data_IF_511568429624
#
_entry.id   IF_511568429624
#
_cell.length_a   1.000
_cell.length_b   1.000
_cell.length_c   1.000
_cell.angle_alpha   90.00
_cell.angle_beta   90.00
_cell.angle_gamma   90.00
#
_symmetry.space_group_name_H-M   'P 1'
#
loop_
_entity.id
_entity.type
_entity.pdbx_description
1 polymer ?
#
# COMPACT_ATOMS: atom_id res chain seq x y z
N UNK A 1 23.08 -9.37 12.04
CA UNK A 1 22.36 -10.64 12.92
C UNK A 1 21.08 -10.06 13.24
N UNK A 2 19.85 -10.95 12.86
CA UNK A 2 18.44 -10.31 12.72
C UNK A 2 18.11 -10.93 14.93
N UNK A 3 17.53 -10.40 15.09
CA UNK A 3 16.85 -10.19 16.37
C UNK A 3 15.86 -11.35 16.43
N UNK A 4 15.78 -12.64 17.54
CA UNK A 4 14.75 -13.44 17.57
C UNK A 4 13.41 -13.47 18.27
N UNK A 5 13.25 -12.06 18.79
CA UNK A 5 12.25 -11.34 19.59
C UNK A 5 11.58 -10.70 18.92
N UNK A 6 10.25 -10.38 18.70
CA UNK A 6 9.60 -9.00 18.50
C UNK A 6 9.59 -7.87 19.50
N UNK A 7 9.46 -6.63 19.09
CA UNK A 7 9.66 -5.73 19.66
C UNK A 7 11.29 -4.92 20.28
N UNK A 8 11.55 -3.95 19.81
CA UNK A 8 12.60 -3.12 19.85
C UNK A 8 12.67 -2.53 21.06
N UNK A 9 12.07 -1.73 21.67
CA UNK A 9 11.51 -1.26 23.24
C UNK A 9 11.46 -2.28 24.55
N UNK A 10 10.61 -3.05 24.02
CA UNK A 10 10.40 -4.30 25.11
C UNK A 10 10.05 -5.49 24.25
N UNK A 11 11.55 -5.98 24.04
CA UNK A 11 11.74 -6.98 23.95
C UNK A 11 10.64 -8.74 24.36
N UNK A 12 10.56 -9.24 22.97
CA UNK A 12 9.43 -10.60 23.41
C UNK A 12 8.20 -10.01 23.76
N UNK A 13 7.53 -8.44 24.19
CA UNK A 13 6.41 -8.07 24.64
C UNK A 13 5.56 -7.81 23.31
N UNK A 14 6.33 -7.15 22.14
CA UNK A 14 5.27 -7.02 21.22
C UNK A 14 4.77 -7.58 20.70
N UNK A 15 3.25 -7.48 20.40
CA UNK A 15 2.40 -8.38 19.67
C UNK A 15 1.40 -7.18 19.29
N UNK A 16 0.20 -8.06 18.23
CA UNK A 16 -0.70 -6.87 17.46
C UNK A 16 -1.40 -6.30 18.73
N UNK A 17 -1.57 -6.61 20.00
CA UNK A 17 -2.79 -5.89 21.13
C UNK A 17 -1.97 -4.91 21.48
N UNK A 18 -1.00 -4.84 22.13
CA UNK A 18 0.26 -3.79 22.55
C UNK A 18 0.58 -2.88 21.63
N UNK A 19 0.81 -3.34 20.11
CA UNK A 19 0.80 -2.24 19.01
C UNK A 19 -0.15 -1.82 19.12
N UNK A 20 -1.61 -2.15 18.67
CA UNK A 20 -3.04 -1.40 18.52
C UNK A 20 -3.06 -0.59 19.68
N UNK A 21 -2.58 -0.99 21.13
CA UNK A 21 -2.93 0.38 22.31
C UNK A 21 -2.02 1.28 22.04
N UNK A 22 -0.85 0.91 22.01
CA UNK A 22 0.42 2.06 21.79
C UNK A 22 -0.07 3.45 20.35
N UNK A 23 -0.77 2.39 19.19
CA UNK A 23 -0.99 3.59 18.09
C UNK A 23 -2.14 4.16 18.42
N UNK A 24 -3.56 3.54 19.35
CA UNK A 24 -4.45 4.30 19.57
C UNK A 24 -4.31 5.42 20.89
N UNK A 25 -2.92 5.10 21.90
CA UNK A 25 -2.67 6.17 22.27
C UNK A 25 -1.91 7.30 22.01
N UNK A 26 -1.15 7.00 20.40
CA UNK A 26 -0.36 8.15 19.84
C UNK A 26 -1.44 8.90 19.24
N UNK A 27 -2.67 8.45 18.70
CA UNK A 27 -4.17 9.03 17.94
C UNK A 27 -4.66 9.82 19.11
N UNK A 28 -4.76 9.79 20.52
CA UNK A 28 -5.41 10.25 21.14
C UNK A 28 -4.41 11.47 21.55
N UNK A 29 -3.18 11.23 21.49
CA UNK A 29 -2.20 12.72 22.01
C UNK A 29 -1.73 12.94 20.58
N UNK A 30 -2.07 12.57 20.10
CA UNK A 30 -1.42 13.16 18.90
C UNK A 30 -1.11 14.88 18.24
N UNK A 31 -2.57 15.51 18.77
CA UNK A 31 -2.43 17.23 19.19
C UNK A 31 -1.44 17.62 20.45
N UNK A 32 -1.16 16.66 20.96
CA UNK A 32 -0.22 17.40 21.90
C UNK A 32 1.37 18.68 21.16
N UNK A 33 1.85 18.68 22.01
CA UNK A 33 2.89 19.83 21.93
C UNK A 33 4.45 18.74 21.97
N UNK A 34 3.88 17.40 22.07
CA UNK A 34 5.32 16.79 21.60
C UNK A 34 4.36 15.03 21.43
N UNK A 35 4.12 14.89 20.69
CA UNK A 35 3.19 13.31 20.54
C UNK A 35 4.15 11.98 20.65
N UNK A 36 5.72 12.58 20.38
CA UNK A 36 6.81 11.38 20.22
C UNK A 36 7.43 12.27 21.26
N UNK A 37 8.05 11.04 21.79
CA UNK A 37 9.31 10.63 23.02
C UNK A 37 10.53 11.13 23.06
N UNK A 38 10.53 10.86 21.56
CA UNK A 38 11.92 11.29 20.57
C UNK A 38 12.06 11.65 19.08
N UNK A 39 12.46 12.74 19.12
CA UNK A 39 12.24 13.21 17.74
C UNK A 39 13.69 13.53 16.86
N UNK A 40 14.89 12.12 16.87
CA UNK A 40 15.72 12.04 16.42
C UNK A 40 15.88 10.81 15.74
N UNK A 41 15.87 10.49 14.93
CA UNK A 41 16.23 9.03 13.68
C UNK A 41 17.69 8.67 14.02
N UNK A 42 18.14 7.78 14.37
CA UNK A 42 19.23 7.14 14.84
C UNK A 42 20.05 7.06 13.28
N UNK A 43 21.01 7.16 13.42
CA UNK A 43 21.70 7.18 11.93
C UNK A 43 22.05 5.96 11.25
N UNK A 44 21.08 4.96 11.41
CA UNK A 44 21.57 3.23 11.15
C UNK A 44 20.52 3.19 9.63
N UNK A 45 21.93 2.39 8.80
CA UNK A 45 20.66 2.20 7.66
C UNK A 45 20.24 0.51 7.68
N UNK A 46 19.55 0.38 6.38
CA UNK A 46 19.09 -1.10 6.55
C UNK A 46 20.26 -1.94 6.26
N UNK A 47 19.51 -3.23 7.54
CA UNK A 47 20.47 -4.23 6.83
C UNK A 47 21.78 -4.02 8.00
N UNK A 48 22.31 -3.02 8.72
CA UNK A 48 23.18 -2.79 9.46
C UNK A 48 23.23 -3.45 10.86
N UNK A 49 21.80 -3.14 11.33
CA UNK A 49 21.49 -3.30 12.85
C UNK A 49 20.79 -2.84 13.04
N UNK A 50 20.40 -3.30 14.11
CA UNK A 50 18.54 -3.01 14.96
C UNK A 50 18.58 -1.55 15.24
N UNK A 51 17.08 -1.42 14.67
CA UNK A 51 15.65 -2.49 14.95
C UNK A 51 15.73 -2.25 13.19
N UNK A 52 16.77 -1.99 12.37
CA UNK A 52 16.60 -1.88 10.26
C UNK A 52 17.13 -3.71 10.00
N UNK A 53 17.35 -4.48 10.80
CA UNK A 53 18.22 -5.41 10.39
C UNK A 53 17.50 -6.36 9.24
N UNK A 54 16.16 -6.06 9.09
CA UNK A 54 15.70 -7.20 8.59
C UNK A 54 15.26 -6.64 6.93
N UNK A 55 15.98 -7.39 6.29
CA UNK A 55 16.12 -7.12 4.86
C UNK A 55 15.63 -7.87 3.65
N UNK A 56 15.04 -8.21 3.06
CA UNK A 56 14.18 -9.17 2.41
C UNK A 56 14.43 -9.30 0.78
N UNK A 57 15.54 -9.98 0.16
CA UNK A 57 16.33 -9.83 -0.77
C UNK A 57 15.93 -11.29 -1.35
N UNK A 58 15.55 -12.09 -0.81
CA UNK A 58 16.08 -13.92 -1.33
C UNK A 58 14.62 -14.59 -0.56
N UNK A 59 14.25 -15.73 -1.29
CA UNK A 59 13.41 -16.36 -0.72
C UNK A 59 13.60 -17.28 0.47
N UNK A 60 14.59 -17.43 0.74
CA UNK A 60 15.85 -18.23 1.58
C UNK A 60 15.30 -17.35 3.21
N UNK A 61 15.36 -16.17 3.12
CA UNK A 61 14.83 -14.51 4.12
C UNK A 61 13.50 -14.31 4.85
N UNK A 62 12.92 -14.91 3.46
CA UNK A 62 11.21 -15.08 4.02
C UNK A 62 11.18 -16.66 4.43
N UNK A 63 11.57 -17.76 4.09
CA UNK A 63 11.44 -18.59 4.93
C UNK A 63 12.22 -18.79 6.25
N UNK A 64 13.33 -18.22 6.32
CA UNK A 64 13.45 -18.28 7.73
C UNK A 64 12.83 -17.29 8.62
N UNK A 65 12.26 -15.95 8.42
CA UNK A 65 10.89 -15.32 8.97
C UNK A 65 10.11 -16.27 8.97
N UNK A 66 9.25 -16.62 8.24
CA UNK A 66 8.48 -18.28 8.25
C UNK A 66 8.63 -18.76 9.75
N UNK A 67 9.57 -19.09 9.87
CA UNK A 67 10.16 -20.34 10.97
C UNK A 67 9.60 -19.15 12.28
N UNK A 68 10.19 -18.06 12.31
CA UNK A 68 9.10 -17.16 13.58
C UNK A 68 8.48 -16.06 13.45
N UNK A 69 6.93 -16.80 13.26
CA UNK A 69 6.18 -16.09 13.01
C UNK A 69 5.72 -14.24 13.63
N UNK A 70 6.11 -14.42 14.63
CA UNK A 70 5.46 -13.12 15.63
C UNK A 70 6.72 -12.49 14.87
N UNK A 71 7.72 -12.61 14.39
CA UNK A 71 8.55 -11.56 13.96
C UNK A 71 7.93 -10.60 12.88
N UNK A 72 7.34 -11.42 11.84
CA UNK A 72 6.87 -10.53 10.62
C UNK A 72 5.36 -9.83 10.56
N UNK A 73 4.48 -11.12 11.37
CA UNK A 73 3.03 -10.87 11.75
C UNK A 73 2.96 -9.60 12.86
N UNK A 74 4.24 -9.03 13.41
CA UNK A 74 4.54 -7.85 14.54
C UNK A 74 4.86 -7.08 13.96
N UNK A 75 5.16 -6.59 12.35
CA UNK A 75 5.93 -5.90 11.74
C UNK A 75 5.24 -5.13 10.82
N UNK A 76 5.72 -4.15 10.28
CA UNK A 76 5.33 -3.49 8.81
C UNK A 76 6.08 -3.83 8.23
N UNK A 77 5.52 -4.39 6.68
CA UNK A 77 6.35 -4.82 5.46
C UNK A 77 6.80 -3.49 4.62
N UNK A 78 7.87 -3.24 4.60
CA UNK A 78 7.88 -1.78 3.54
C UNK A 78 8.52 -2.13 2.14
N UNK A 79 8.00 -1.87 1.29
CA UNK A 79 8.41 -2.22 -0.20
C UNK A 79 8.75 -1.24 -0.90
N UNK A 80 10.44 -0.67 -1.22
CA UNK A 80 10.71 -0.29 -1.92
C UNK A 80 10.80 -0.30 -3.58
N UNK A 81 9.98 0.65 -4.16
CA UNK A 81 9.36 -0.30 -5.96
C UNK A 81 11.04 0.64 -6.53
N UNK A 82 11.54 1.66 -5.83
CA UNK A 82 12.62 2.29 -5.97
C UNK A 82 13.69 2.81 -5.23
N UNK A 83 15.30 2.69 -5.48
CA UNK A 83 16.33 3.00 -4.46
C UNK A 83 15.93 3.79 -3.35
N UNK A 84 15.17 5.05 -3.63
CA UNK A 84 15.10 6.26 -3.25
C UNK A 84 14.21 7.29 -3.78
N UNK A 85 13.53 7.96 -2.83
CA UNK A 85 12.50 8.65 -3.26
C UNK A 85 12.51 10.32 -4.16
N UNK A 86 13.82 10.18 -3.94
CA UNK A 86 14.47 11.70 -4.10
C UNK A 86 15.64 12.06 -3.49
N UNK A 87 15.49 13.57 -3.38
CA UNK A 87 16.56 14.13 -2.51
C UNK A 87 16.64 15.54 -2.30
N UNK A 88 17.32 15.74 -1.16
CA UNK A 88 16.78 16.54 -0.48
C UNK A 88 17.39 17.94 -0.97
N UNK A 89 17.28 18.94 -0.24
CA UNK A 89 17.85 20.99 -0.74
C UNK A 89 19.45 20.66 -0.57
N UNK A 90 20.18 19.70 -0.12
CA UNK A 90 21.07 19.30 0.03
C UNK A 90 22.17 18.64 -1.07
N UNK A 91 21.35 17.77 -1.57
CA UNK A 91 21.56 16.88 -2.85
C UNK A 91 22.08 15.57 -2.12
N UNK A 92 21.33 15.58 -0.93
CA UNK A 92 21.54 13.78 -0.34
C UNK A 92 20.22 13.19 -0.53
N UNK A 93 20.71 11.65 -1.00
CA UNK A 93 19.42 10.59 -1.49
C UNK A 93 18.23 10.76 -0.26
N UNK A 94 17.14 10.81 -0.48
CA UNK A 94 15.86 10.54 0.75
C UNK A 94 15.88 9.17 0.59
N UNK A 95 15.69 8.27 1.16
CA UNK A 95 15.10 6.62 1.86
C UNK A 95 14.24 7.14 2.34
N UNK A 96 12.87 6.88 2.14
CA UNK A 96 11.67 7.08 2.95
C UNK A 96 11.40 5.66 3.66
N UNK A 97 11.97 4.63 3.61
CA UNK A 97 11.40 3.84 4.29
C UNK A 97 11.71 3.65 5.90
N UNK A 98 12.97 4.15 6.20
CA UNK A 98 13.70 4.69 6.92
C UNK A 98 12.85 5.34 8.34
N UNK A 99 12.02 6.50 7.51
CA UNK A 99 10.82 6.59 8.15
C UNK A 99 9.61 6.35 7.96
N UNK A 100 9.53 5.83 7.63
CA UNK A 100 7.89 4.45 8.44
C UNK A 100 8.59 3.54 9.13
N UNK A 101 9.76 2.81 8.89
CA UNK A 101 10.06 1.99 10.15
C UNK A 101 10.21 2.44 11.19
N UNK A 102 11.01 4.27 11.26
CA UNK A 102 11.20 4.95 12.80
C UNK A 102 10.09 5.16 13.51
N UNK A 103 8.97 5.93 12.69
CA UNK A 103 7.81 5.94 13.29
C UNK A 103 6.78 4.72 13.59
N UNK A 104 6.89 3.68 12.99
CA UNK A 104 6.08 2.41 13.29
C UNK A 104 6.81 2.15 14.37
N UNK A 105 8.51 1.79 14.89
CA UNK A 105 8.70 1.68 16.00
C UNK A 105 8.66 2.42 17.28
N UNK A 106 9.05 3.63 17.07
CA UNK A 106 8.62 4.59 17.78
C UNK A 106 6.90 4.68 18.48
N UNK A 107 6.35 4.70 17.91
CA UNK A 107 4.86 4.53 18.16
C UNK A 107 4.20 3.58 18.67
N UNK A 108 4.56 2.35 18.24
CA UNK A 108 4.00 1.49 18.36
C UNK A 108 4.70 0.24 18.62
N UNK A 109 5.98 0.28 19.09
CA UNK A 109 7.15 -0.71 18.85
C UNK A 109 6.83 -1.63 18.18
N UNK A 110 6.55 -1.69 16.88
CA UNK A 110 6.57 -2.24 15.71
C UNK A 110 7.60 -2.18 15.04
N UNK A 111 7.75 -3.80 14.58
CA UNK A 111 8.94 -4.28 14.50
C UNK A 111 8.86 -3.66 12.47
N UNK A 112 10.07 -3.66 11.85
CA UNK A 112 9.89 -3.77 10.52
C UNK A 112 10.97 -4.64 9.98
N UNK A 113 10.06 -4.88 8.31
CA UNK A 113 10.90 -5.74 7.00
C UNK A 113 11.05 -5.09 6.19
N UNK A 114 12.07 -4.73 5.35
CA UNK A 114 12.53 -4.35 3.96
C UNK A 114 12.37 -5.07 2.95
N UNK A 115 11.47 -4.74 1.80
CA UNK A 115 11.47 -5.66 0.16
C UNK A 115 12.13 -4.61 -0.33
N UNK A 116 13.14 -4.59 -0.94
CA UNK A 116 13.97 -3.78 -2.09
C UNK A 116 13.74 -3.84 -3.32
N UNK A 117 12.77 -3.99 -3.74
CA UNK A 117 12.06 -4.69 -4.59
C UNK A 117 12.81 -4.39 -6.04
N UNK A 118 12.94 -2.77 -5.85
CA UNK A 118 13.95 -2.35 -7.43
C UNK A 118 15.71 -3.07 -7.11
N UNK A 119 16.00 -4.17 -6.47
CA UNK A 119 17.05 -5.52 -6.58
C UNK A 119 16.54 -6.58 -6.96
N UNK A 120 14.95 -6.60 -7.58
CA UNK A 120 14.70 -7.58 -8.11
C UNK A 120 13.56 -8.72 -7.51
N UNK A 121 13.08 -8.99 -8.22
CA UNK A 121 11.20 -9.38 -7.44
C UNK A 121 11.37 -11.00 -7.51
N UNK A 122 11.88 -11.96 -6.70
CA UNK A 122 11.85 -13.33 -7.06
C UNK A 122 10.75 -14.29 -7.34
N UNK A 123 9.56 -14.22 -6.17
CA UNK A 123 8.44 -14.30 -6.76
C UNK A 123 6.85 -13.41 -6.18
N UNK A 124 6.69 -12.75 -6.90
CA UNK A 124 5.48 -11.93 -6.35
C UNK A 124 4.47 -12.11 -5.96
N UNK A 125 4.01 -13.54 -6.24
CA UNK A 125 3.00 -14.03 -5.03
C UNK A 125 3.38 -14.27 -4.07
N UNK A 126 4.46 -14.96 -3.81
CA UNK A 126 5.04 -15.24 -2.01
C UNK A 126 5.17 -13.84 -1.77
N UNK A 127 5.85 -12.80 -2.07
CA UNK A 127 6.29 -11.99 -1.48
C UNK A 127 4.78 -11.19 -1.33
N UNK A 128 3.85 -10.94 -2.15
CA UNK A 128 2.52 -10.47 -1.78
C UNK A 128 1.99 -10.86 -0.80
N UNK A 129 2.03 -12.83 -0.20
CA UNK A 129 1.49 -13.28 1.07
C UNK A 129 2.37 -12.68 1.95
N UNK A 130 3.56 -12.94 2.18
CA UNK A 130 4.28 -12.45 2.90
C UNK A 130 4.10 -10.63 3.55
N UNK A 131 3.87 -10.13 2.48
CA UNK A 131 3.57 -9.11 2.96
C UNK A 131 1.77 -8.75 3.74
N UNK A 132 1.14 -9.45 2.95
CA UNK A 132 -0.50 -9.12 3.35
C UNK A 132 -0.40 -10.59 4.93
N UNK A 133 0.29 -11.07 5.08
CA UNK A 133 0.40 -11.52 6.46
C UNK A 133 0.87 -10.55 7.95
N UNK A 134 1.74 -9.85 7.44
CA UNK A 134 2.46 -8.37 7.97
C UNK A 134 1.35 -8.15 8.86
N UNK A 135 1.81 -7.40 9.63
CA UNK A 135 0.88 -6.45 10.81
C UNK A 135 0.43 -5.29 9.92
N UNK A 136 1.36 -4.19 8.71
CA UNK A 136 0.38 -3.57 7.81
C UNK A 136 1.76 -4.16 6.34
N UNK A 137 1.24 -3.13 5.56
CA UNK A 137 2.35 -3.12 4.75
C UNK A 137 2.26 -1.23 3.83
N UNK A 138 3.45 -1.36 3.48
CA UNK A 138 3.83 0.09 2.68
C UNK A 138 4.25 0.07 1.47
N UNK A 139 4.21 0.00 0.53
CA UNK A 139 4.40 0.15 -1.35
C UNK A 139 5.16 1.77 -1.11
N UNK A 140 6.52 2.28 -1.19
CA UNK A 140 6.51 3.27 -1.14
C UNK A 140 6.65 4.07 -2.94
N UNK A 141 7.17 5.51 -2.53
CA UNK A 141 7.52 6.01 -3.30
C UNK A 141 8.73 6.02 -4.45
N UNK A 142 9.40 6.46 -5.61
CA UNK A 142 10.19 6.36 -6.45
C UNK A 142 10.20 7.70 -7.83
N UNK A 143 11.03 7.37 -8.49
CA UNK A 143 11.77 8.09 -9.13
C UNK A 143 10.47 7.75 -10.54
N UNK A 144 10.49 6.79 -11.22
CA UNK A 144 10.26 6.75 -12.03
C UNK A 144 8.60 7.00 -12.52
N UNK A 145 7.63 7.07 -13.36
CA UNK A 145 6.60 7.16 -13.88
C UNK A 145 6.26 5.74 -13.94
N UNK A 146 4.92 5.29 -13.64
CA UNK A 146 4.16 4.22 -14.46
C UNK A 146 3.51 4.16 -15.36
N UNK A 147 3.36 5.25 -16.40
CA UNK A 147 3.00 5.48 -17.53
C UNK A 147 3.83 5.71 -18.46
N UNK A 148 5.48 5.78 -18.09
CA UNK A 148 6.01 4.77 -18.98
C UNK A 148 7.63 4.74 -18.94
N UNK A 149 7.47 3.11 -19.32
CA UNK A 149 7.91 2.10 -19.00
C UNK A 149 9.33 2.55 -18.95
N UNK A 150 10.02 3.15 -19.92
CA UNK A 150 11.25 3.97 -20.73
C UNK A 150 12.08 4.31 -18.96
N UNK A 151 11.08 5.21 -17.84
CA UNK A 151 11.51 5.84 -17.11
C UNK A 151 11.98 4.92 -15.79
N UNK A 152 11.60 3.72 -15.98
CA UNK A 152 12.28 2.36 -15.45
C UNK A 152 13.83 1.93 -15.12
N UNK A 153 14.53 2.87 -15.08
CA UNK A 153 16.34 2.83 -15.41
C UNK A 153 16.80 1.98 -14.51
N UNK A 154 17.97 1.50 -14.42
CA UNK A 154 18.92 0.54 -13.45
C UNK A 154 18.09 0.29 -12.39
N UNK A 155 17.10 -0.26 -12.38
CA UNK A 155 16.27 -1.23 -11.45
C UNK A 155 16.35 -2.96 -12.11
N UNK A 156 17.20 -3.58 -10.99
CA UNK A 156 16.94 -4.75 -11.29
C UNK A 156 15.42 -5.73 -11.54
N UNK A 157 14.53 -5.06 -11.37
CA UNK A 157 12.93 -5.35 -11.70
C UNK A 157 12.48 -4.29 -12.55
N UNK A 158 11.58 -4.89 -13.19
CA UNK A 158 10.90 -3.78 -14.18
C UNK A 158 10.01 -3.56 -13.96
N UNK A 159 8.71 -2.91 -14.35
CA UNK A 159 7.69 -2.22 -14.42
C UNK A 159 6.87 -3.15 -14.51
N UNK A 160 6.77 -4.13 -15.20
CA UNK A 160 5.70 -5.44 -15.11
C UNK A 160 6.22 -6.23 -14.30
N UNK A 161 7.42 -6.37 -13.79
CA UNK A 161 7.48 -7.19 -12.31
C UNK A 161 6.87 -6.53 -10.87
N UNK A 162 7.19 -4.90 -10.90
CA UNK A 162 6.70 -4.43 -10.14
C UNK A 162 4.81 -4.37 -10.20
N UNK A 163 4.43 -4.16 -11.32
CA UNK A 163 3.07 -4.42 -11.37
C UNK A 163 2.68 -6.17 -11.33
N UNK A 164 3.15 -7.19 -11.45
CA UNK A 164 2.92 -8.42 -10.91
C UNK A 164 3.31 -8.58 -9.60
N UNK A 165 3.83 -8.30 -8.76
CA UNK A 165 3.55 -7.65 -7.49
C UNK A 165 2.68 -7.00 -6.68
N UNK A 166 2.27 -5.60 -7.28
CA UNK A 166 1.27 -5.08 -6.83
C UNK A 166 -0.32 -5.85 -6.81
N UNK A 167 -0.49 -6.30 -8.26
CA UNK A 167 -1.35 -7.13 -8.86
C UNK A 167 -1.54 -8.44 -7.75
N UNK A 168 -0.44 -8.83 -7.06
CA UNK A 168 -0.50 -9.90 -6.19
C UNK A 168 -0.95 -9.49 -4.68
N UNK A 169 -0.64 -8.46 -4.71
CA UNK A 169 -0.88 -7.68 -3.02
C UNK A 169 -2.15 -7.29 -3.40
N UNK A 170 -3.32 -6.57 -4.19
CA UNK A 170 -4.16 -6.29 -4.70
C UNK A 170 -5.46 -7.69 -4.45
N UNK A 171 -4.70 -8.62 -4.99
CA UNK A 171 -5.73 -9.61 -4.98
C UNK A 171 -5.41 -11.00 -3.78
N UNK A 172 -4.34 -10.81 -2.89
CA UNK A 172 -4.11 -11.32 -1.89
C UNK A 172 -5.12 -10.40 -0.64
N UNK A 173 -5.77 -9.98 -0.69
CA UNK A 173 -6.13 -8.93 0.04
C UNK A 173 -7.98 -9.76 0.21
N UNK A 174 -7.69 -10.62 1.40
CA UNK A 174 -8.85 -11.11 2.13
C UNK A 174 -9.46 -10.28 2.99
N UNK A 175 -10.56 -10.85 3.74
CA UNK A 175 -11.64 -10.26 4.24
C UNK A 175 -10.61 -9.78 6.12
N UNK A 176 -9.31 -10.28 5.82
CA UNK A 176 -8.84 -10.34 7.24
C UNK A 176 -7.06 -9.82 7.25
N UNK A 177 -6.86 -9.49 5.64
CA UNK A 177 -5.48 -9.42 5.14
C UNK A 177 -4.60 -7.62 6.00
N UNK A 178 -3.72 -7.61 5.96
CA UNK A 178 -3.17 -6.71 6.93
C UNK A 178 -3.28 -5.26 6.02
N UNK A 179 -3.65 -4.23 6.72
CA UNK A 179 -4.05 -2.51 6.11
C UNK A 179 -2.44 -2.45 4.91
N UNK A 180 -2.83 -2.02 3.88
CA UNK A 180 -2.05 -1.30 2.78
C UNK A 180 -2.17 0.26 2.40
N UNK A 181 -0.53 0.77 2.51
CA UNK A 181 -0.71 2.30 2.28
C UNK A 181 0.22 1.99 0.89
N UNK A 182 0.01 2.83 -0.12
CA UNK A 182 0.71 3.01 -1.17
C UNK A 182 1.04 4.58 -1.65
N UNK A 183 1.95 4.71 -1.81
CA UNK A 183 3.05 6.05 -1.54
C UNK A 183 3.40 6.52 -2.67
N UNK A 184 2.80 8.00 -3.60
CA UNK A 184 3.88 7.88 -4.50
C UNK A 184 3.56 6.96 -5.81
N UNK A 185 4.64 6.71 -6.60
CA UNK A 185 4.90 5.31 -7.00
C UNK A 185 4.25 4.40 -6.83
N UNK A 186 3.96 3.85 -5.64
CA UNK A 186 3.50 2.69 -5.34
C UNK A 186 1.84 2.99 -5.73
N UNK A 187 1.37 4.25 -5.18
CA UNK A 187 -0.21 4.33 -5.94
C UNK A 187 -0.50 4.54 -7.14
N UNK A 188 0.57 4.95 -7.77
CA UNK A 188 0.75 4.78 -9.48
C UNK A 188 0.23 3.61 -10.03
N UNK A 189 1.51 2.54 -9.15
CA UNK A 189 1.35 0.96 -9.44
C UNK A 189 0.21 0.44 -8.92
N UNK A 190 -0.46 0.82 -8.06
CA UNK A 190 -1.75 0.00 -7.94
C UNK A 190 -2.47 0.44 -7.93
N UNK A 191 -2.98 2.03 -9.46
CA UNK A 191 -3.80 2.39 -10.05
C UNK A 191 -3.84 2.04 -11.26
N UNK A 192 -2.58 1.61 -11.74
CA UNK A 192 -2.21 0.65 -13.31
C UNK A 192 -2.57 -0.96 -13.01
N UNK A 193 -2.14 -1.19 -11.78
CA UNK A 193 -2.92 -2.76 -11.73
C UNK A 193 -3.92 -3.24 -11.72
N UNK A 194 -4.82 -2.29 -10.99
CA UNK A 194 -6.40 -1.83 -11.11
C UNK A 194 -6.97 -2.26 -12.84
N UNK A 195 -6.46 -0.96 -13.46
CA UNK A 195 -6.23 -1.14 -14.61
C UNK A 195 -6.16 -2.34 -15.32
N UNK A 196 -4.88 -3.25 -15.06
CA UNK A 196 -4.60 -4.32 -15.87
C UNK A 196 -5.48 -5.70 -14.95
N UNK A 197 -6.21 -5.51 -13.72
CA UNK A 197 -7.01 -6.73 -13.31
C UNK A 197 -8.17 -6.47 -13.86
N UNK A 198 -8.52 -5.33 -14.29
CA UNK A 198 -10.16 -4.83 -14.61
C UNK A 198 -10.67 -5.39 -16.41
N UNK A 199 -9.13 -5.04 -16.96
CA UNK A 199 -9.27 -5.41 -18.05
C UNK A 199 -9.02 -6.88 -18.05
N UNK A 200 -8.24 -7.87 -17.31
CA UNK A 200 -8.26 -9.44 -17.24
C UNK A 200 -9.65 -9.90 -17.06
N UNK A 201 -10.52 -9.58 -15.95
CA UNK A 201 -11.70 -10.04 -15.89
C UNK A 201 -12.66 -9.57 -16.56
N UNK A 202 -13.09 -8.58 -17.33
CA UNK A 202 -13.52 -8.45 -18.64
C UNK A 202 -13.37 -9.33 -19.35
N UNK A 203 -12.18 -9.52 -20.04
CA UNK A 203 -11.64 -10.82 -20.92
C UNK A 203 -12.05 -12.91 -20.93
N UNK A 204 -12.24 -12.57 -19.36
CA UNK A 204 -12.31 -13.89 -18.55
C UNK A 204 -14.06 -13.86 -18.76
N UNK A 205 -14.67 -12.69 -18.35
CA UNK A 205 -15.99 -13.04 -18.62
C UNK A 205 -16.59 -12.97 -19.76
N UNK A 206 -15.56 -12.19 -20.70
CA UNK A 206 -16.52 -12.51 -22.23
C UNK A 206 -16.21 -13.88 -22.60
N UNK A 207 -15.77 -14.84 -22.63
CA UNK A 207 -14.72 -16.18 -22.82
C UNK A 207 -15.86 -17.14 -22.67
N UNK A 208 -16.56 -16.30 -21.01
CA UNK A 208 -17.54 -17.82 -20.49
C UNK A 208 -18.31 -17.62 -19.43
N UNK A 209 -19.06 -16.43 -19.51
CA UNK A 209 -19.98 -15.76 -18.11
C UNK A 209 -21.24 -15.99 -19.07
N UNK A 210 -22.27 -15.93 -17.71
CA UNK A 210 -23.20 -15.44 -18.78
C UNK A 210 -23.61 -14.20 -19.50
N UNK A 211 -24.45 -13.81 -20.15
CA UNK A 211 -25.14 -12.85 -20.77
C UNK A 211 -25.18 -11.18 -20.28
N UNK A 212 -25.77 -11.54 -18.88
CA UNK A 212 -25.67 -10.23 -18.26
C UNK A 212 -24.41 -9.70 -17.51
N UNK A 213 -23.85 -10.31 -17.19
CA UNK A 213 -22.24 -10.34 -16.97
C UNK A 213 -21.32 -9.75 -18.01
N UNK A 214 -21.60 -10.71 -19.25
CA UNK A 214 -21.24 -9.46 -20.34
C UNK A 214 -21.14 -8.53 -20.82
N UNK A 215 -22.84 -8.47 -20.51
CA UNK A 215 -23.22 -6.92 -20.67
C UNK A 215 -22.63 -5.68 -19.90
N UNK A 216 -22.25 -6.30 -18.52
CA UNK A 216 -21.72 -5.15 -17.86
C UNK A 216 -20.45 -5.49 -18.07
N UNK A 217 -19.43 -5.96 -18.39
CA UNK A 217 -18.28 -6.01 -19.18
C UNK A 217 -18.28 -5.20 -20.40
N UNK A 218 -18.84 -5.06 -20.84
CA UNK A 218 -19.01 -4.43 -22.18
C UNK A 218 -18.90 -3.07 -21.73
N UNK A 219 -20.36 -2.88 -20.98
CA UNK A 219 -20.21 -1.54 -20.29
C UNK A 219 -19.09 -0.73 -19.81
N UNK A 220 -18.32 -1.53 -19.01
CA UNK A 220 -17.09 -1.33 -18.62
C UNK A 220 -16.08 -0.61 -19.02
N UNK A 221 -15.78 -2.06 -19.98
CA UNK A 221 -14.72 -1.58 -21.41
C UNK A 221 -15.62 -0.12 -22.13
N UNK A 222 -16.36 -0.04 -22.65
CA UNK A 222 -16.87 1.10 -23.44
C UNK A 222 -16.71 2.29 -22.87
N UNK A 223 -17.11 2.67 -21.14
CA UNK A 223 -16.67 3.65 -20.28
C UNK A 223 -15.08 3.94 -20.29
N UNK A 224 -14.46 2.82 -20.50
CA UNK A 224 -12.72 3.12 -20.24
C UNK A 224 -12.21 3.60 -21.73
N UNK A 225 -12.72 3.19 -22.78
CA UNK A 225 -12.22 3.73 -23.89
C UNK A 225 -12.94 5.02 -24.28
N UNK A 226 -13.56 5.72 -23.21
CA UNK A 226 -14.32 7.16 -23.34
C UNK A 226 -13.69 8.30 -22.51
N UNK A 227 -12.82 7.82 -21.55
CA UNK A 227 -12.11 8.49 -20.63
C UNK A 227 -10.95 8.52 -21.13
N UNK A 228 -10.91 10.27 -21.71
CA UNK A 228 -9.85 11.11 -21.63
C UNK A 228 -9.18 11.08 -20.56
N UNK A 229 -8.21 10.47 -20.66
CA UNK A 229 -7.00 10.68 -19.31
C UNK A 229 -5.81 11.48 -20.21
N UNK A 230 -5.11 13.02 -19.20
CA UNK A 230 -4.41 13.82 -19.46
C UNK A 230 -3.76 13.22 -18.45
N UNK A 231 -2.45 12.56 -19.01
CA UNK A 231 -1.09 11.78 -18.78
C UNK A 231 -0.31 12.57 -17.73
N UNK A 232 -0.18 14.02 -18.00
CA UNK A 232 0.36 15.12 -17.21
C UNK A 232 0.31 15.41 -15.97
N UNK A 233 -1.32 14.95 -15.61
CA UNK A 233 -2.03 15.24 -14.44
C UNK A 233 -1.63 14.33 -13.47
N UNK A 234 -1.12 13.18 -13.53
CA UNK A 234 -0.59 11.89 -12.48
C UNK A 234 0.76 12.40 -12.39
N UNK A 235 2.08 12.88 -12.90
CA UNK A 235 3.10 13.39 -12.50
C UNK A 235 3.11 13.92 -10.80
N UNK A 236 3.05 13.25 -10.42
CA UNK A 236 3.35 13.75 -8.40
C UNK A 236 4.19 14.82 -8.23
N UNK A 237 5.14 14.94 -8.88
CA UNK A 237 5.79 16.24 -8.75
C UNK A 237 5.75 17.54 -9.34
N UNK A 238 4.41 17.60 -10.20
CA UNK A 238 4.06 18.87 -10.89
C UNK A 238 2.59 18.87 -9.92
N UNK A 239 1.65 18.13 -9.48
CA UNK A 239 0.77 17.99 -8.60
C UNK A 239 1.15 18.68 -7.19
N UNK A 240 1.98 18.59 -6.61
CA UNK A 240 2.52 18.94 -4.85
C UNK A 240 1.95 20.25 -5.29
N UNK A 241 2.71 21.36 -6.37
CA UNK A 241 2.37 22.56 -6.32
C UNK A 241 0.98 23.20 -5.95
N UNK A 242 -0.16 22.24 -7.20
CA UNK A 242 -1.37 22.47 -7.24
C UNK A 242 -2.23 22.23 -6.19
N UNK A 243 -2.15 21.16 -5.18
CA UNK A 243 -2.62 20.44 -4.31
C UNK A 243 -2.53 21.48 -2.60
N UNK A 244 -1.38 22.21 -2.70
CA UNK A 244 -1.34 23.19 -1.61
C UNK A 244 -2.03 24.53 -1.65
N UNK A 245 -3.07 24.66 -2.58
CA UNK A 245 -4.27 25.85 -2.81
C UNK A 245 -5.32 25.20 -2.17
N UNK A 246 -5.60 25.28 -0.92
CA UNK A 246 -6.93 25.63 -0.27
C UNK A 246 -7.90 24.78 -0.03
N UNK A 247 -7.82 23.91 -0.44
CA UNK A 247 -8.88 22.50 -0.90
C UNK A 247 -9.06 21.77 -0.08
N UNK A 248 -10.29 22.41 1.06
CA UNK A 248 -11.17 21.39 2.05
C UNK A 248 -11.71 20.04 1.22
N UNK A 249 -10.80 19.06 1.41
CA UNK A 249 -11.69 17.96 1.37
C UNK A 249 -13.12 17.61 2.25
N UNK A 250 -13.89 17.91 1.30
CA UNK A 250 -15.58 17.42 1.64
C UNK A 250 -15.77 15.86 1.61
N UNK A 251 -16.77 15.94 3.31
CA UNK A 251 -17.07 14.32 3.30
C UNK A 251 -17.04 13.61 1.92
N UNK A 252 -17.43 12.27 1.46
CA UNK A 252 -18.01 11.54 0.93
C UNK A 252 -18.98 11.47 0.92
N UNK A 253 -20.22 12.11 0.63
CA UNK A 253 -21.60 11.83 0.91
C UNK A 253 -22.13 10.72 -0.02
N UNK A 254 -22.32 9.50 0.24
CA UNK A 254 -22.46 8.02 -0.28
C UNK A 254 -24.59 8.97 -1.05
N UNK A 255 -24.26 8.52 -2.27
CA UNK A 255 -25.44 8.85 -2.80
C UNK A 255 -26.62 7.99 -2.56
N UNK A 256 -27.53 7.48 -2.63
CA UNK A 256 -28.44 6.63 -2.94
C UNK A 256 -28.74 6.29 -4.16
N UNK A 257 -29.03 4.76 -4.10
CA UNK A 257 -29.31 4.26 -5.73
C UNK A 257 -30.49 5.02 -6.54
N UNK A 258 -31.50 5.46 -5.94
CA UNK A 258 -31.98 6.13 -6.83
C UNK A 258 -31.88 7.53 -6.98
N UNK A 259 -30.78 8.14 -6.22
CA UNK A 259 -30.17 9.24 -6.60
C UNK A 259 -28.89 9.10 -7.41
N UNK A 260 -28.74 8.49 -8.03
CA UNK A 260 -27.49 7.69 -8.97
C UNK A 260 -27.90 7.08 -10.08
N UNK A 261 -29.24 7.11 -10.60
CA UNK A 261 -29.45 6.21 -11.70
C UNK A 261 -28.52 5.01 -12.13
N UNK A 262 -28.26 4.31 -11.03
CA UNK A 262 -27.42 3.05 -11.39
C UNK A 262 -28.63 2.24 -12.46
N UNK A 263 -27.86 1.44 -13.42
CA UNK A 263 -28.33 0.46 -13.85
C UNK A 263 -28.79 -0.82 -13.59
N UNK A 264 -29.86 -1.86 -14.03
CA UNK A 264 -30.94 -2.97 -13.23
C UNK A 264 -29.69 -3.53 -13.42
N UNK A 265 -28.66 -3.83 -14.48
CA UNK A 265 -27.79 -4.93 -14.66
C UNK A 265 -26.12 -4.86 -13.56
N UNK A 266 -26.21 -3.13 -12.97
CA UNK A 266 -25.34 -3.35 -12.13
C UNK A 266 -25.77 -3.53 -10.60
N UNK A 267 -27.37 -3.58 -10.45
CA UNK A 267 -27.89 -4.04 -9.22
C UNK A 267 -27.56 -5.29 -9.17
N UNK A 268 -28.06 -6.30 -10.06
CA UNK A 268 -28.07 -7.59 -10.55
C UNK A 268 -26.57 -8.38 -10.32
N UNK A 269 -25.33 -7.63 -10.86
CA UNK A 269 -24.21 -7.79 -10.68
C UNK A 269 -23.98 -7.38 -9.50
N UNK A 270 -24.05 -6.94 -8.46
CA UNK A 270 -24.01 -6.58 -7.27
C UNK A 270 -24.52 -7.81 -6.64
N UNK A 271 -25.60 -8.36 -6.97
CA UNK A 271 -26.35 -9.26 -6.04
C UNK A 271 -25.74 -10.46 -6.11
N UNK A 272 -24.90 -10.80 -7.46
CA UNK A 272 -24.76 -11.82 -7.58
C UNK A 272 -22.89 -12.19 -6.84
N UNK A 273 -22.41 -11.04 -6.96
CA UNK A 273 -20.86 -10.51 -6.46
C UNK A 273 -20.92 -10.40 -4.79
N UNK A 274 -22.04 -10.18 -4.18
CA UNK A 274 -22.09 -9.53 -3.01
C UNK A 274 -21.96 -10.65 -1.54
N UNK A 275 -21.44 -11.77 -1.85
CA UNK A 275 -20.93 -12.30 -1.07
C UNK A 275 -19.57 -11.50 0.25
N UNK A 276 -19.46 -10.76 0.11
CA UNK A 276 -18.27 -10.30 0.56
C UNK A 276 -18.93 -8.65 1.08
N UNK A 277 -20.36 -8.25 1.60
CA UNK A 277 -21.26 -7.56 2.21
C UNK A 277 -20.37 -6.76 3.11
N UNK A 278 -19.27 -7.08 3.61
CA UNK A 278 -18.97 -6.76 5.18
C UNK A 278 -17.53 -5.43 5.28
N UNK A 279 -16.87 -5.61 3.94
CA UNK A 279 -15.40 -5.38 4.01
C UNK A 279 -15.61 -3.31 3.26
N UNK A 280 -16.60 -3.63 2.44
CA UNK A 280 -16.61 -2.16 1.49
C UNK A 280 -17.19 -1.22 2.49
N UNK A 281 -18.28 -1.73 3.09
CA UNK A 281 -19.37 -0.54 4.00
C UNK A 281 -18.73 -0.34 5.27
N UNK A 282 -17.78 -1.31 5.60
CA UNK A 282 -17.17 -1.05 6.85
C UNK A 282 -16.01 -0.02 6.68
N UNK A 283 -15.40 0.12 5.43
CA UNK A 283 -14.30 0.74 4.88
C UNK A 283 -15.03 2.18 4.75
N UNK A 284 -16.03 2.07 3.91
CA UNK A 284 -17.28 3.93 4.14
C UNK A 284 -17.59 3.95 5.15
N UNK A 285 -17.45 3.76 6.44
CA UNK A 285 -17.69 3.54 7.60
C UNK A 285 -16.69 4.52 8.23
N UNK A 286 -15.62 3.73 8.14
CA UNK A 286 -14.39 4.46 8.65
C UNK A 286 -13.74 5.42 7.99
N UNK A 287 -13.98 5.95 6.78
CA UNK A 287 -13.30 6.81 5.59
C UNK A 287 -14.55 8.29 5.99
N UNK A 288 -16.06 7.95 6.81
CA UNK A 288 -16.22 9.25 7.66
C UNK A 288 -16.37 9.75 8.60
N UNK A 289 -14.89 8.74 9.57
CA UNK A 289 -13.84 9.38 10.65
C UNK A 289 -12.60 9.94 10.84
N UNK A 290 -12.33 10.14 9.24
CA UNK A 290 -11.04 10.20 9.15
C UNK A 290 -10.94 11.66 8.74
N UNK A 291 -11.04 12.70 9.58
CA UNK A 291 -10.08 13.59 9.59
C UNK A 291 -8.78 13.54 9.15
N UNK A 292 -7.95 13.92 8.03
CA UNK A 292 -6.74 14.08 7.39
C UNK A 292 -6.65 15.30 7.54
N UNK A 293 -6.20 16.28 8.66
CA UNK A 293 -5.57 18.02 8.11
C UNK A 293 -4.06 17.49 7.65
N UNK A 294 -4.04 18.09 6.64
CA UNK A 294 -2.53 17.96 6.20
C UNK A 294 -1.70 19.30 6.41
N UNK A 295 -0.94 19.07 7.06
CA UNK A 295 0.19 20.22 7.27
C UNK A 295 1.02 20.79 6.21
#
# INVERSE_FOLDING_TARGET
MWRREPGFHIPGRSNLQTIKAHFAQFLADRLSKSPFASTKMPAIAWGEQAPFEKVIQTKEQVELLRKMPSLYRNSVCIIEPWENVGQNPEGEVVRASLNVAYIAQAVGDLDATLIPAWKGIYDAVDLARFASESAAFVVEGGAPAVYDEKTFTHSACSRDDLLALIEALLLTRADRGAPGLFICLGHQLAAEAHVRLIKRAIKAIETGAPDGLKAVAQRISAVGEQLKWDKAQFATAQNAEAELRGHVLCAYQVPTPEAMGVAEEVLETYEVTAQARGLIDLMQQYAGDLKIDMF
#
